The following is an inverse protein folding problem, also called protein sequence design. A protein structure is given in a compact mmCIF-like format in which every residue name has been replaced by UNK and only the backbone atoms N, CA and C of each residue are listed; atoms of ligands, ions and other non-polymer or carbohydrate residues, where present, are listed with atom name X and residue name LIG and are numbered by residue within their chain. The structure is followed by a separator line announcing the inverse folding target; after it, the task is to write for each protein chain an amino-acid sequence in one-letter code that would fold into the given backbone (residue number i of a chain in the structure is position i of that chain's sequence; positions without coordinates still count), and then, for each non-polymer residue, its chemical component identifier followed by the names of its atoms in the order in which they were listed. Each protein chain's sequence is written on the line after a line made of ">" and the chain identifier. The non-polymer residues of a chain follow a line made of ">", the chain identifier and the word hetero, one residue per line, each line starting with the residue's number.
data_IF_043871842539
#
_entry.id   IF_043871842539
#
_cell.length_a   1.000
_cell.length_b   1.000
_cell.length_c   1.000
_cell.angle_alpha   90.00
_cell.angle_beta   90.00
_cell.angle_gamma   90.00
#
_symmetry.space_group_name_H-M   'P 1'
#
loop_
_entity.id
_entity.type
_entity.pdbx_description
1 polymer ?
#
# COMPACT_ATOMS: atom_id res chain seq x y z
N UNK A 1 18.22 18.65 26.10
CA UNK A 1 16.95 19.40 25.10
C UNK A 1 17.67 20.20 23.64
N UNK A 2 18.63 20.86 24.28
CA UNK A 2 19.09 21.38 22.58
C UNK A 2 19.75 20.40 21.46
N UNK A 3 20.20 19.53 21.93
CA UNK A 3 20.53 18.77 21.13
C UNK A 3 19.91 17.35 20.38
N UNK A 4 18.58 17.64 20.85
CA UNK A 4 17.58 16.65 20.52
C UNK A 4 16.69 17.64 19.01
N UNK A 5 16.63 18.85 19.63
CA UNK A 5 15.80 19.91 18.99
C UNK A 5 16.51 20.37 17.52
N UNK A 6 18.02 20.45 18.13
CA UNK A 6 19.02 20.84 16.78
C UNK A 6 19.35 19.14 15.99
N UNK A 7 18.87 18.28 16.05
CA UNK A 7 18.81 16.76 15.21
C UNK A 7 17.74 17.37 14.15
N UNK A 8 16.47 17.31 15.33
CA UNK A 8 14.84 17.21 14.80
C UNK A 8 15.09 18.47 13.76
N UNK A 9 15.63 19.57 13.25
CA UNK A 9 15.70 20.55 13.02
C UNK A 9 16.88 19.87 11.75
N UNK A 10 17.93 19.50 11.76
CA UNK A 10 18.63 19.11 10.41
C UNK A 10 17.91 17.54 9.51
N UNK A 11 16.83 17.02 10.17
CA UNK A 11 16.56 16.10 9.48
C UNK A 11 15.38 16.83 8.41
N UNK A 12 14.50 17.51 9.22
CA UNK A 12 13.44 18.10 8.56
C UNK A 12 13.60 19.29 7.57
N UNK A 13 15.24 19.64 7.52
CA UNK A 13 15.69 20.62 6.60
C UNK A 13 15.91 19.61 5.17
N UNK A 14 16.88 18.48 5.38
CA UNK A 14 16.42 16.80 4.52
C UNK A 14 15.65 16.59 3.57
N UNK A 15 14.43 16.41 4.85
CA UNK A 15 13.11 15.69 4.06
C UNK A 15 12.82 16.95 3.50
N UNK A 16 12.96 17.99 3.55
CA UNK A 16 12.45 19.02 3.09
C UNK A 16 13.09 19.47 1.73
N UNK A 17 14.17 19.03 1.31
CA UNK A 17 15.01 19.20 0.31
C UNK A 17 15.15 17.94 -0.59
N UNK A 18 14.91 17.02 -0.01
CA UNK A 18 14.33 15.85 -0.94
C UNK A 18 12.86 16.04 -1.88
N UNK A 19 11.68 16.43 -0.49
CA UNK A 19 10.39 16.96 -1.43
C UNK A 19 10.72 18.01 -2.42
N UNK A 20 11.48 18.92 -2.26
CA UNK A 20 11.50 19.65 -3.35
C UNK A 20 11.96 19.30 -4.51
N UNK A 21 12.94 18.27 -4.87
CA UNK A 21 13.69 17.87 -5.91
C UNK A 21 12.28 16.97 -6.63
N UNK A 22 11.16 16.46 -5.50
CA UNK A 22 10.22 15.55 -6.36
C UNK A 22 8.78 16.04 -6.39
N UNK A 23 8.67 17.11 -5.54
CA UNK A 23 7.24 17.62 -5.78
C UNK A 23 7.26 18.85 -6.60
N UNK A 24 8.26 19.21 -7.03
CA UNK A 24 8.11 20.43 -8.31
C UNK A 24 7.27 20.55 -9.46
N UNK A 25 7.09 18.92 -9.60
CA UNK A 25 6.03 19.20 -10.32
C UNK A 25 4.60 18.51 -10.30
N UNK A 26 3.89 18.21 -9.45
CA UNK A 26 2.40 18.68 -9.17
C UNK A 26 2.48 17.89 -7.18
N UNK A 27 1.73 19.06 -7.16
CA UNK A 27 1.12 19.22 -5.52
C UNK A 27 0.12 18.28 -5.32
N UNK A 28 -0.69 17.96 -6.10
CA UNK A 28 -1.82 16.67 -5.71
C UNK A 28 -0.86 15.31 -5.22
N UNK A 29 0.17 15.40 -5.38
CA UNK A 29 0.22 14.11 -5.09
C UNK A 29 1.46 14.34 -3.69
N UNK A 30 1.53 15.66 -3.08
CA UNK A 30 2.33 15.50 -1.91
C UNK A 30 2.50 15.02 -1.04
N UNK A 31 1.26 14.21 -0.41
CA UNK A 31 1.39 13.17 0.21
C UNK A 31 1.98 11.64 0.04
N UNK A 32 1.54 11.29 -0.94
CA UNK A 32 2.28 9.79 -1.69
C UNK A 32 4.12 10.29 -1.70
N UNK A 33 4.50 11.65 -2.20
CA UNK A 33 6.09 12.36 -2.05
C UNK A 33 6.54 12.19 -0.69
N UNK A 34 6.15 12.63 0.44
CA UNK A 34 6.51 12.91 1.36
C UNK A 34 6.98 11.27 2.26
N UNK A 35 5.82 10.51 2.26
CA UNK A 35 6.18 9.08 2.51
C UNK A 35 7.06 8.50 1.94
N UNK A 36 6.99 8.78 0.72
CA UNK A 36 8.25 8.27 -0.47
C UNK A 36 9.86 9.09 0.05
N UNK A 37 10.09 9.78 0.25
CA UNK A 37 10.66 11.08 0.61
C UNK A 37 11.47 10.29 2.27
N UNK A 38 10.38 10.03 3.09
CA UNK A 38 10.53 9.73 4.15
C UNK A 38 11.68 8.10 4.46
N UNK A 39 10.57 7.49 3.25
CA UNK A 39 11.58 6.26 2.91
C UNK A 39 12.82 6.17 2.17
N UNK A 40 12.76 7.09 1.17
CA UNK A 40 14.45 7.07 0.77
C UNK A 40 15.22 7.50 1.99
N UNK A 41 14.63 8.62 2.34
CA UNK A 41 15.69 9.27 3.72
C UNK A 41 15.91 7.54 4.89
N UNK A 42 15.38 7.50 5.18
CA UNK A 42 15.53 6.36 6.51
C UNK A 42 16.41 5.40 5.49
N UNK A 43 16.13 4.94 4.31
CA UNK A 43 16.57 3.50 3.49
C UNK A 43 18.29 4.29 2.81
N UNK A 44 18.31 4.85 2.10
CA UNK A 44 19.35 5.31 0.67
C UNK A 44 20.15 6.56 1.63
N UNK A 45 20.04 7.16 2.82
CA UNK A 45 20.68 8.38 3.19
C UNK A 45 21.70 8.00 3.95
N UNK A 46 23.14 7.95 3.98
CA UNK A 46 23.81 7.49 4.95
C UNK A 46 24.51 8.59 5.83
N UNK A 47 24.59 8.42 7.19
CA UNK A 47 25.19 9.25 7.68
C UNK A 47 26.42 9.15 7.97
N UNK A 48 26.90 10.33 8.64
CA UNK A 48 29.04 10.65 8.39
C UNK A 48 29.43 8.94 8.73
N UNK A 49 29.15 8.55 9.80
CA UNK A 49 29.44 7.31 9.92
C UNK A 49 29.02 6.02 8.87
N UNK A 50 28.30 6.55 8.06
CA UNK A 50 28.36 5.29 7.00
C UNK A 50 26.91 4.63 7.23
N UNK A 51 26.20 4.37 8.43
CA UNK A 51 25.11 4.18 8.50
C UNK A 51 23.78 4.49 8.40
N UNK A 52 22.86 3.98 7.60
CA UNK A 52 20.66 5.10 7.38
C UNK A 52 20.64 5.18 8.82
N UNK A 53 19.92 6.38 8.85
CA UNK A 53 18.79 6.58 9.81
C UNK A 53 18.61 5.55 10.32
N UNK A 54 17.50 4.95 9.84
CA UNK A 54 17.17 3.35 10.07
C UNK A 54 17.90 2.74 11.11
N UNK A 55 19.20 2.32 10.31
CA UNK A 55 19.98 1.35 11.48
C UNK A 55 20.95 1.92 12.33
N UNK A 56 20.75 3.66 12.43
CA UNK A 56 21.11 4.23 13.19
C UNK A 56 19.72 3.54 14.73
N UNK A 57 18.72 4.11 14.61
CA UNK A 57 17.27 4.20 15.71
C UNK A 57 17.31 2.49 15.78
N UNK A 58 17.08 1.57 14.93
CA UNK A 58 17.04 -0.12 15.25
C UNK A 58 18.08 -1.08 14.66
N UNK A 59 19.07 -0.77 15.07
CA UNK A 59 20.34 -1.22 15.00
C UNK A 59 20.73 -2.37 13.52
N UNK A 60 21.71 -3.58 13.67
CA UNK A 60 22.13 -3.81 12.29
C UNK A 60 20.82 -5.44 12.74
N UNK A 61 20.30 -5.29 13.79
CA UNK A 61 19.04 -6.85 14.26
C UNK A 61 18.42 -6.92 12.87
N UNK A 62 18.46 -8.28 12.07
CA UNK A 62 17.78 -8.86 10.97
C UNK A 62 16.41 -8.75 11.26
N UNK A 63 15.55 -8.21 12.04
CA UNK A 63 14.13 -7.52 11.87
C UNK A 63 13.40 -7.07 11.48
N UNK A 64 13.06 -7.22 9.91
CA UNK A 64 12.72 -6.23 9.02
C UNK A 64 11.59 -5.46 10.14
N UNK A 65 11.84 -4.24 9.96
CA UNK A 65 10.79 -3.09 10.27
C UNK A 65 9.36 -3.67 10.38
N UNK A 66 8.71 -4.06 11.86
CA UNK A 66 6.90 -4.01 11.44
C UNK A 66 6.64 -3.49 10.56
N UNK A 67 6.62 -2.36 10.53
CA UNK A 67 6.09 -1.44 9.73
C UNK A 67 5.69 -1.69 8.06
N UNK A 68 7.17 -2.57 7.59
CA UNK A 68 7.54 -2.84 6.42
C UNK A 68 6.60 -4.35 6.18
N UNK A 69 7.02 -5.25 7.05
CA UNK A 69 5.72 -6.32 7.37
C UNK A 69 4.31 -6.14 7.43
N UNK A 70 3.87 -5.30 8.16
CA UNK A 70 2.25 -5.14 8.12
C UNK A 70 2.28 -4.05 6.81
N UNK A 71 2.55 -3.58 6.30
CA UNK A 71 1.96 -3.14 4.94
C UNK A 71 2.09 -4.02 3.85
N UNK A 72 2.93 -4.68 4.19
CA UNK A 72 3.20 -6.49 3.07
C UNK A 72 1.77 -7.38 3.54
N UNK A 73 1.59 -7.13 4.96
CA UNK A 73 0.44 -8.52 5.11
C UNK A 73 -0.95 -7.52 4.91
N UNK A 74 -0.80 -5.79 5.05
CA UNK A 74 -2.25 -5.21 4.63
C UNK A 74 -2.24 -5.07 3.01
N UNK A 75 -1.04 -5.59 2.00
CA UNK A 75 -1.11 -5.33 0.49
C UNK A 75 -1.70 -6.49 0.50
N UNK A 76 -1.90 -8.05 1.33
CA UNK A 76 -2.00 -9.53 1.04
C UNK A 76 -3.58 -9.60 1.58
N UNK A 77 -3.66 -9.10 2.49
CA UNK A 77 -5.16 -8.97 3.12
C UNK A 77 -5.92 -8.35 2.36
N UNK A 78 -5.75 -7.37 1.49
CA UNK A 78 -6.47 -6.40 0.44
C UNK A 78 -6.93 -7.49 -0.57
N UNK A 79 -5.95 -7.86 -1.12
CA UNK A 79 -6.01 -8.95 -2.66
C UNK A 79 -6.90 -9.99 -2.14
N UNK A 80 -6.73 -10.50 -0.67
CA UNK A 80 -7.40 -11.67 -0.16
C UNK A 80 -9.43 -11.66 -0.52
N UNK A 81 -9.30 -10.19 0.15
CA UNK A 81 -10.66 -9.57 0.11
C UNK A 81 -11.66 -9.60 -0.91
N UNK A 82 -10.24 -8.67 -2.20
CA UNK A 82 -11.30 -8.56 -3.56
C UNK A 82 -11.21 -9.68 -4.48
N UNK A 83 -10.14 -10.77 -4.55
CA UNK A 83 -10.28 -12.18 -4.78
C UNK A 83 -11.69 -12.81 -4.60
N UNK A 84 -12.34 -13.04 -2.81
CA UNK A 84 -13.36 -13.54 -2.13
C UNK A 84 -14.59 -12.79 -3.16
N UNK A 85 -14.28 -11.49 -2.65
CA UNK A 85 -15.60 -10.56 -3.45
C UNK A 85 -16.09 -11.25 -5.14
N UNK A 86 -14.71 -10.92 -5.92
CA UNK A 86 -14.54 -11.69 -6.92
C UNK A 86 -15.44 -12.73 -7.42
N UNK A 87 -14.86 -13.94 -6.58
CA UNK A 87 -15.27 -14.98 -6.19
C UNK A 87 -17.31 -14.94 -6.27
N UNK A 88 -17.57 -14.88 -4.97
CA UNK A 88 -18.82 -14.39 -4.69
C UNK A 88 -19.54 -13.91 -6.14
N UNK A 89 -18.97 -12.54 -6.60
CA UNK A 89 -19.75 -11.77 -7.83
C UNK A 89 -19.96 -12.82 -8.88
N UNK A 90 -18.85 -13.49 -9.23
CA UNK A 90 -18.92 -14.46 -10.09
C UNK A 90 -20.04 -15.64 -10.35
N UNK A 91 -20.28 -16.21 -8.77
CA UNK A 91 -20.99 -17.30 -7.87
C UNK A 91 -22.37 -16.64 -8.36
N UNK A 92 -23.06 -15.72 -8.26
CA UNK A 92 -24.12 -15.06 -8.76
C UNK A 92 -24.71 -14.74 -9.98
N UNK A 93 -23.35 -14.28 -11.03
CA UNK A 93 -23.97 -14.16 -11.95
C UNK A 93 -24.03 -15.83 -12.83
N UNK A 94 -23.40 -16.80 -12.30
CA UNK A 94 -23.57 -17.98 -12.35
C UNK A 94 -24.81 -18.60 -12.16
N UNK A 95 -25.20 -18.53 -11.02
CA UNK A 95 -26.97 -18.51 -10.48
C UNK A 95 -27.83 -18.04 -11.09
N UNK A 96 -27.51 -16.31 -11.84
CA UNK A 96 -28.42 -16.01 -12.19
C UNK A 96 -28.66 -16.49 -13.89
N UNK A 97 -27.61 -17.11 -14.11
CA UNK A 97 -27.83 -17.19 -15.46
C UNK A 97 -28.45 -18.73 -15.67
N UNK A 98 -28.52 -20.07 -14.67
CA UNK A 98 -29.02 -21.06 -14.20
C UNK A 98 -30.55 -20.65 -14.17
N UNK A 99 -30.95 -19.38 -13.07
CA UNK A 99 -32.57 -19.36 -13.39
C UNK A 99 -33.26 -18.97 -14.92
N UNK A 100 -32.07 -18.15 -15.44
CA UNK A 100 -32.73 -18.12 -17.32
C UNK A 100 -33.13 -18.74 -17.84
N UNK A 101 -31.75 -19.93 -17.62
CA UNK A 101 -32.24 -21.23 -18.06
C UNK A 101 -33.30 -22.37 -17.68
N UNK A 102 -33.68 -22.26 -16.76
CA UNK A 102 -34.60 -22.82 -16.02
C UNK A 102 -35.72 -22.26 -16.37
N UNK A 103 -36.18 -20.97 -16.64
CA UNK A 103 -37.23 -19.95 -16.76
C UNK A 103 -37.44 -20.46 -18.24
N UNK A 104 -36.38 -20.47 -19.81
CA UNK A 104 -36.66 -20.96 -20.62
C UNK A 104 -37.05 -21.76 -20.56
N UNK A 105 -36.57 -23.40 -20.18
CA UNK A 105 -36.67 -24.39 -20.17
C UNK A 105 -38.50 -24.77 -20.35
N UNK A 106 -38.80 -24.17 -18.77
CA UNK A 106 -40.18 -24.12 -18.27
C UNK A 106 -40.96 -23.12 -19.34
N UNK A 107 -41.11 -21.98 -19.29
CA UNK A 107 -41.31 -21.53 -20.65
C UNK A 107 -41.62 -22.51 -22.40
N UNK A 108 -40.43 -23.13 -22.57
CA UNK A 108 -40.92 -23.86 -23.31
C UNK A 108 -41.54 -25.59 -23.39
N UNK A 109 -41.82 -26.17 -22.28
CA UNK A 109 -42.60 -26.85 -21.84
C UNK A 109 -44.03 -26.64 -22.06
N UNK A 110 -44.50 -25.21 -21.46
CA UNK A 110 -45.56 -25.12 -21.38
C UNK A 110 -46.30 -24.33 -22.95
N UNK A 111 -45.17 -24.10 -24.01
CA UNK A 111 -45.72 -23.92 -25.23
C UNK A 111 -46.13 -25.45 -26.08
N UNK A 112 -45.55 -26.48 -25.88
CA UNK A 112 -45.51 -27.75 -26.34
C UNK A 112 -46.59 -29.06 -25.83
N UNK A 113 -47.19 -28.59 -24.60
CA UNK A 113 -48.74 -28.80 -24.21
C UNK A 113 -49.62 -28.00 -24.77
#
# INVERSE_FOLDING_TARGET
>A
LDLALQEQSLVMKEVKQILEKTVSTNWKDWSSKLEEALCVYKMAFKTQIGMSPYRLVFGNACHLPVKLEHREFWVVKRLNIDLKSSEEQRLLQLNELEEFWNEAYENTRIYKE
#
